data_IF_872134574896
#
_entry.id   IF_872134574896
#
_cell.length_a   1.000
_cell.length_b   1.000
_cell.length_c   1.000
_cell.angle_alpha   90.00
_cell.angle_beta   90.00
_cell.angle_gamma   90.00
#
_symmetry.space_group_name_H-M   'P 1'
#
loop_
_entity.id
_entity.type
_entity.pdbx_description
1 polymer ?
#
# COMPACT_ATOMS: atom_id res chain seq x y z
N UNK A 1 8.04 -33.25 31.62
CA UNK A 1 6.98 -32.77 31.13
C UNK A 1 6.73 -32.23 29.92
N UNK A 2 6.80 -33.18 28.66
CA UNK A 2 6.96 -32.50 27.97
C UNK A 2 6.54 -31.99 27.32
N UNK A 3 6.49 -30.29 26.51
CA UNK A 3 5.54 -29.49 26.47
C UNK A 3 4.99 -29.38 25.44
N UNK A 4 3.48 -29.54 25.18
CA UNK A 4 2.88 -30.29 24.20
C UNK A 4 2.50 -28.77 23.08
N UNK A 5 2.97 -27.84 23.73
CA UNK A 5 2.73 -26.09 22.93
C UNK A 5 3.40 -26.26 21.44
N UNK A 6 4.15 -26.90 21.01
CA UNK A 6 4.95 -27.04 20.11
C UNK A 6 4.84 -27.56 18.57
N UNK A 7 3.33 -28.03 18.85
CA UNK A 7 3.01 -28.77 18.03
C UNK A 7 1.50 -28.64 16.87
N UNK A 8 1.19 -27.13 17.18
CA UNK A 8 -0.02 -26.44 16.70
C UNK A 8 0.52 -25.59 15.21
N UNK A 9 0.43 -25.81 14.09
CA UNK A 9 0.73 -25.27 12.93
C UNK A 9 -0.45 -24.61 12.53
N UNK A 10 -0.78 -23.20 12.55
CA UNK A 10 -0.92 -22.27 11.78
C UNK A 10 -1.81 -22.58 10.35
N UNK A 11 -2.85 -22.93 10.07
CA UNK A 11 -2.83 -22.72 8.33
C UNK A 11 -2.79 -21.46 7.77
N UNK A 12 -2.30 -21.19 6.75
CA UNK A 12 -1.98 -19.82 5.81
C UNK A 12 -3.24 -19.92 5.11
N UNK A 13 -4.20 -18.55 5.05
CA UNK A 13 -4.84 -18.38 3.87
C UNK A 13 -4.43 -18.21 2.53
N UNK A 14 -4.66 -18.58 1.34
CA UNK A 14 -3.77 -18.16 -0.03
C UNK A 14 -4.87 -17.24 -0.75
N UNK A 15 -4.79 -16.38 -1.75
CA UNK A 15 -5.59 -15.60 -2.40
C UNK A 15 -7.07 -15.91 -2.97
N UNK A 16 -6.91 -17.18 -3.44
CA UNK A 16 -7.92 -17.83 -3.76
C UNK A 16 -9.03 -18.40 -2.54
N UNK A 17 -8.04 -18.68 -1.13
CA UNK A 17 -9.20 -18.82 -0.51
C UNK A 17 -9.97 -17.63 0.00
N UNK A 18 -9.11 -15.97 0.13
CA UNK A 18 -9.91 -14.97 0.91
C UNK A 18 -10.46 -14.52 -0.49
N UNK A 19 -10.62 -14.63 -1.31
CA UNK A 19 -11.48 -14.14 -2.75
C UNK A 19 -12.72 -15.23 -2.05
N UNK A 20 -12.37 -16.67 -2.68
CA UNK A 20 -13.80 -17.78 -2.10
C UNK A 20 -14.59 -16.62 -0.55
N UNK A 21 -13.63 -16.63 0.37
CA UNK A 21 -14.72 -16.48 1.41
C UNK A 21 -15.31 -14.87 1.39
N UNK A 22 -14.81 -14.27 0.27
CA UNK A 22 -15.78 -12.83 0.02
C UNK A 22 -17.09 -13.14 -0.77
N UNK A 23 -16.69 -14.35 -1.59
CA UNK A 23 -17.76 -14.62 -2.53
C UNK A 23 -19.07 -15.65 -2.23
N UNK A 24 -18.40 -15.80 -0.93
CA UNK A 24 -19.49 -16.93 0.27
C UNK A 24 -20.30 -16.01 1.17
N UNK A 25 -19.77 -14.90 0.97
CA UNK A 25 -20.02 -13.58 2.17
C UNK A 25 -20.09 -14.05 3.59
N UNK A 26 -18.74 -14.48 3.50
CA UNK A 26 -17.96 -14.99 5.49
C UNK A 26 -17.12 -13.22 5.07
N UNK A 27 -16.59 -12.80 4.29
CA UNK A 27 -16.15 -11.30 4.02
C UNK A 27 -16.87 -10.82 3.51
N UNK A 28 -18.07 -9.83 3.93
CA UNK A 28 -18.79 -8.76 3.62
C UNK A 28 -18.26 -7.55 2.77
N UNK A 29 -18.57 -6.95 1.97
CA UNK A 29 -18.63 -5.33 1.56
C UNK A 29 -18.22 -4.18 1.99
N UNK A 30 -18.83 -4.22 3.83
CA UNK A 30 -18.27 -3.65 4.58
C UNK A 30 -16.93 -3.92 5.50
N UNK A 31 -16.35 -5.00 5.19
CA UNK A 31 -15.24 -5.77 6.20
C UNK A 31 -14.10 -5.30 5.44
N UNK A 32 -13.46 -4.11 6.53
CA UNK A 32 -12.26 -3.73 6.35
C UNK A 32 -11.10 -4.50 6.26
N UNK A 33 -10.90 -5.41 5.60
CA UNK A 33 -9.90 -6.59 5.82
C UNK A 33 -8.71 -6.45 4.85
N UNK A 34 -7.51 -7.32 5.69
CA UNK A 34 -6.24 -7.36 4.55
C UNK A 34 -5.80 -8.50 4.66
N UNK A 35 -5.52 -9.72 3.61
CA UNK A 35 -4.78 -10.57 3.28
C UNK A 35 -3.02 -10.36 3.86
N UNK A 36 -2.37 -10.82 5.01
CA UNK A 36 -1.44 -10.21 5.45
C UNK A 36 -0.32 -11.62 5.75
N UNK A 37 1.01 -12.08 5.22
CA UNK A 37 1.47 -13.48 5.51
C UNK A 37 0.52 -14.60 5.92
N UNK A 38 -0.88 -14.87 4.72
CA UNK A 38 -2.21 -15.79 5.09
C UNK A 38 -2.63 -15.19 6.30
N UNK A 39 -3.32 -14.17 6.65
CA UNK A 39 -3.96 -13.91 7.94
C UNK A 39 -4.93 -13.01 7.12
N UNK A 40 -6.01 -13.00 7.77
CA UNK A 40 -6.91 -12.23 8.00
C UNK A 40 -7.01 -10.87 9.06
N UNK A 41 -6.33 -9.54 8.25
CA UNK A 41 -5.76 -8.45 9.26
C UNK A 41 -7.60 -7.43 9.06
N UNK A 42 -8.00 -6.84 9.91
CA UNK A 42 -8.69 -5.84 9.82
C UNK A 42 -8.29 -4.67 10.49
N UNK A 43 -8.48 -3.71 9.46
CA UNK A 43 -8.08 -2.63 9.63
C UNK A 43 -8.73 -1.44 10.31
N UNK A 44 -7.82 -0.64 11.07
CA UNK A 44 -8.42 0.39 11.96
C UNK A 44 -9.51 1.45 11.20
N UNK A 45 -10.56 1.97 12.08
CA UNK A 45 -10.92 3.23 11.48
C UNK A 45 -10.64 4.22 11.12
N UNK A 46 -10.91 5.28 9.85
CA UNK A 46 -10.10 5.82 9.93
C UNK A 46 -9.89 7.40 10.01
N UNK A 47 -9.80 7.70 10.69
CA UNK A 47 -10.34 9.69 11.37
C UNK A 47 -10.62 10.46 10.28
N UNK A 48 -11.02 11.79 10.24
CA UNK A 48 -10.92 13.23 9.62
C UNK A 48 -9.42 13.34 8.84
N UNK A 49 -8.36 13.60 9.75
CA UNK A 49 -6.94 14.06 9.56
C UNK A 49 -6.87 13.02 8.34
N UNK A 50 -6.83 11.58 8.44
CA UNK A 50 -6.59 10.28 7.30
C UNK A 50 -7.40 10.85 6.21
N UNK A 51 -8.63 10.76 6.10
CA UNK A 51 -9.26 11.34 4.74
C UNK A 51 -9.30 12.47 4.37
N UNK A 52 -8.89 13.72 5.20
CA UNK A 52 -8.34 15.18 4.26
C UNK A 52 -6.95 14.58 3.55
N UNK A 53 -6.09 14.27 4.58
CA UNK A 53 -4.80 14.20 3.47
C UNK A 53 -5.25 12.83 2.51
N UNK A 54 -5.93 11.64 2.36
CA UNK A 54 -6.17 10.85 1.28
C UNK A 54 -6.57 11.70 0.61
N UNK A 55 -7.62 13.03 0.29
CA UNK A 55 -8.28 14.02 -0.26
C UNK A 55 -6.96 14.36 -1.17
N UNK A 56 -6.14 15.03 -0.34
CA UNK A 56 -5.40 15.97 -0.85
C UNK A 56 -4.19 15.28 -1.70
N UNK A 57 -3.83 13.95 -0.90
CA UNK A 57 -2.81 13.24 -2.12
C UNK A 57 -3.72 12.84 -3.53
N UNK A 58 -4.62 12.70 -3.38
CA UNK A 58 -5.86 12.10 -4.26
C UNK A 58 -5.53 12.86 -5.27
N UNK A 59 -6.08 14.26 -5.25
CA UNK A 59 -6.00 15.38 -6.26
C UNK A 59 -4.58 15.58 -6.85
N UNK A 60 -3.38 15.66 -5.72
CA UNK A 60 -2.02 15.86 -6.14
C UNK A 60 -1.14 14.70 -7.37
N UNK A 61 -1.60 13.49 -6.70
CA UNK A 61 -1.78 12.13 -7.12
C UNK A 61 -2.29 12.12 -8.52
N UNK A 62 -3.45 12.41 -9.20
CA UNK A 62 -3.98 12.50 -10.27
C UNK A 62 -3.51 13.87 -11.31
N UNK A 63 -3.22 15.01 -10.75
CA UNK A 63 -2.92 16.06 -11.22
C UNK A 63 -1.15 15.76 -11.76
N UNK A 64 -0.33 15.18 -10.89
CA UNK A 64 1.06 14.93 -11.39
C UNK A 64 1.15 13.42 -12.69
N UNK A 65 0.35 12.46 -12.46
CA UNK A 65 0.25 11.20 -13.20
C UNK A 65 -0.23 11.51 -14.48
N UNK A 66 -1.23 12.53 -14.28
CA UNK A 66 -2.14 12.81 -16.14
C UNK A 66 -2.61 11.65 -16.68
N UNK A 67 -2.42 11.06 -17.65
CA UNK A 67 -2.14 9.85 -18.58
C UNK A 67 -1.06 8.93 -18.52
N UNK A 68 -0.29 9.45 -17.48
CA UNK A 68 1.00 8.45 -17.39
C UNK A 68 1.38 7.65 -16.88
N UNK A 69 0.04 7.55 -15.43
CA UNK A 69 -0.03 6.50 -15.03
C UNK A 69 -1.38 6.38 -14.32
N UNK A 70 -1.87 5.28 -13.38
CA UNK A 70 -3.03 5.06 -13.36
C UNK A 70 -2.62 5.09 -11.51
N UNK A 71 -3.77 6.12 -10.85
CA UNK A 71 -4.17 6.28 -9.46
C UNK A 71 -5.18 5.31 -9.24
N UNK A 72 -5.25 4.20 -8.42
CA UNK A 72 -5.66 3.50 -7.55
C UNK A 72 -5.83 3.74 -6.06
N UNK A 73 -7.20 4.21 -5.81
CA UNK A 73 -7.61 4.67 -4.35
C UNK A 73 -8.08 3.50 -3.41
N UNK A 74 -6.95 3.25 -2.15
CA UNK A 74 -7.86 1.92 -1.04
C UNK A 74 -8.38 0.93 -1.91
N UNK A 75 -7.90 0.26 -2.90
CA UNK A 75 -7.96 -0.69 -3.48
C UNK A 75 -6.58 -1.83 -3.24
N UNK A 76 -7.34 -2.84 -3.23
CA UNK A 76 -6.37 -3.91 -2.67
C UNK A 76 -5.26 -3.97 -4.31
N UNK A 77 -3.92 -4.49 -3.58
CA UNK A 77 -2.94 -4.83 -4.10
C UNK A 77 -2.51 -6.17 -3.91
N UNK A 78 -2.43 -6.99 -4.92
CA UNK A 78 -2.34 -8.44 -4.88
C UNK A 78 -0.23 -8.37 -4.82
N UNK A 79 0.16 -8.82 -3.85
CA UNK A 79 1.61 -9.23 -4.31
C UNK A 79 2.10 -10.09 -4.29
N UNK A 80 1.44 -11.17 -3.96
CA UNK A 80 1.98 -12.69 -4.12
C UNK A 80 0.62 -13.47 -3.66
N UNK A 81 1.15 -14.85 -3.53
CA UNK A 81 0.00 -15.51 -3.11
C UNK A 81 -0.92 -15.68 -1.46
N UNK A 82 0.04 -14.81 -0.58
CA UNK A 82 -0.49 -15.32 0.80
C UNK A 82 -0.52 -13.83 1.24
N UNK A 83 -0.59 -12.73 0.20
CA UNK A 83 -0.51 -11.35 0.52
C UNK A 83 -1.61 -10.03 -0.26
N UNK A 84 -2.26 -9.40 0.55
CA UNK A 84 -3.18 -8.68 -0.67
C UNK A 84 -3.54 -7.84 0.68
N UNK A 85 -2.52 -6.66 0.68
CA UNK A 85 -2.68 -5.17 1.37
C UNK A 85 -3.69 -4.58 0.28
N UNK A 86 -3.98 -3.61 1.07
CA UNK A 86 -5.08 -2.49 0.71
C UNK A 86 -4.11 -0.78 1.29
N UNK A 87 -3.36 -0.91 0.13
CA UNK A 87 -2.41 0.59 0.78
C UNK A 87 -3.48 1.49 0.35
N UNK A 88 -3.33 2.96 0.96
CA UNK A 88 -4.43 3.90 0.79
C UNK A 88 -4.24 4.65 -1.52
N UNK A 89 -2.88 4.54 -1.35
CA UNK A 89 -2.99 4.82 -2.87
C UNK A 89 -1.84 3.50 -3.27
N UNK A 90 -2.24 3.39 -4.85
CA UNK A 90 -1.14 2.29 -5.52
C UNK A 90 -1.00 2.80 -7.06
N UNK A 91 -0.01 3.93 -7.48
CA UNK A 91 0.17 4.22 -8.84
C UNK A 91 0.78 3.06 -9.96
N UNK A 92 0.19 2.81 -10.70
CA UNK A 92 0.21 1.73 -11.51
C UNK A 92 0.69 2.19 -13.23
N UNK A 93 1.08 1.54 -13.42
CA UNK A 93 1.70 1.90 -15.18
C UNK A 93 0.41 2.24 -15.96
N UNK A 94 0.72 2.90 -16.78
CA UNK A 94 -0.59 3.21 -17.77
C UNK A 94 -0.94 2.07 -18.73
N UNK A 95 -2.38 1.61 -18.75
CA UNK A 95 -2.95 0.25 -19.17
C UNK A 95 -4.13 0.72 -19.71
N UNK A 96 -4.40 0.49 -21.04
CA UNK A 96 -5.79 1.10 -21.82
C UNK A 96 -6.61 0.71 -21.39
N UNK A 97 -7.21 -0.09 -20.67
CA UNK A 97 -8.02 -0.89 -20.18
C UNK A 97 -8.53 -0.84 -18.58
N UNK A 98 -7.50 0.05 -18.09
CA UNK A 98 -7.13 0.79 -16.90
C UNK A 98 -7.22 -0.88 -16.24
N UNK A 99 -6.92 -1.73 -16.30
CA UNK A 99 -6.70 -3.51 -15.51
C UNK A 99 -8.37 -4.12 -15.71
N UNK A 100 -8.93 -3.70 -16.78
CA UNK A 100 -10.69 -4.35 -16.31
C UNK A 100 -10.19 -5.69 -16.72
N UNK A 101 -9.88 -5.98 -17.42
CA UNK A 101 -9.72 -7.35 -18.07
C UNK A 101 -8.14 -7.82 -18.20
N UNK A 102 -8.75 -9.30 -17.63
CA UNK A 102 -6.74 -10.35 -17.66
C UNK A 102 -6.68 -10.03 -16.02
N UNK A 103 -4.94 -10.29 -16.55
CA UNK A 103 -4.65 -10.63 -14.63
C UNK A 103 -4.89 -9.18 -14.05
N UNK A 104 -5.16 -9.38 -12.82
CA UNK A 104 -5.33 -7.61 -12.15
C UNK A 104 -3.57 -7.57 -11.87
N UNK A 105 -3.42 -5.92 -11.70
CA UNK A 105 -2.32 -5.30 -11.72
C UNK A 105 -1.32 -6.00 -10.29
N UNK A 106 0.30 -6.75 -10.82
CA UNK A 106 0.66 -6.94 -10.27
C UNK A 106 2.43 -6.43 -9.83
N UNK A 107 2.77 -6.56 -8.61
CA UNK A 107 4.11 -5.69 -8.29
C UNK A 107 4.86 -4.97 -9.44
N UNK A 108 4.77 -6.17 -10.11
CA UNK A 108 5.80 -5.05 -11.50
C UNK A 108 4.83 -4.24 -12.37
N UNK A 109 3.71 -3.94 -12.07
CA UNK A 109 2.94 -2.79 -13.06
C UNK A 109 2.72 -1.64 -11.85
N UNK A 110 3.33 -1.59 -10.38
CA UNK A 110 3.45 -0.89 -9.53
C UNK A 110 4.86 0.25 -9.61
N UNK A 111 4.26 1.27 -9.56
CA UNK A 111 5.42 2.45 -9.72
C UNK A 111 5.41 3.13 -8.16
N UNK A 112 4.53 2.69 -7.52
CA UNK A 112 4.36 3.76 -6.27
C UNK A 112 3.47 2.79 -5.50
N UNK A 113 3.54 2.69 -3.92
CA UNK A 113 2.44 2.47 -3.27
C UNK A 113 2.82 3.79 -1.81
N UNK A 114 1.37 3.86 -1.55
CA UNK A 114 1.30 5.34 -0.38
C UNK A 114 0.70 4.77 0.84
N UNK A 115 1.16 4.88 2.24
CA UNK A 115 0.09 4.96 3.07
C UNK A 115 0.19 6.02 3.99
N UNK A 116 -1.11 6.20 4.53
CA UNK A 116 -1.34 7.33 5.06
C UNK A 116 -1.49 7.09 6.50
N UNK A 117 -0.72 7.83 7.94
CA UNK A 117 -0.65 7.02 8.68
C UNK A 117 -0.92 7.79 10.13
N UNK A 118 -2.27 7.58 10.75
CA UNK A 118 -2.33 8.34 11.84
C UNK A 118 -1.87 7.55 13.12
N UNK A 119 -2.70 6.48 13.14
CA UNK A 119 -2.53 5.53 13.85
C UNK A 119 -1.30 4.33 14.11
N UNK A 120 -1.52 3.73 12.84
CA UNK A 120 -1.13 2.45 11.97
C UNK A 120 0.34 2.81 11.75
N UNK A 121 0.89 3.77 12.13
CA UNK A 121 2.21 3.98 11.60
C UNK A 121 3.19 2.98 12.26
N UNK A 122 3.44 2.07 13.35
CA UNK A 122 3.69 1.11 13.62
C UNK A 122 4.20 0.06 12.88
N UNK A 123 2.83 -0.06 11.95
CA UNK A 123 2.18 -1.41 11.84
C UNK A 123 2.60 -1.59 10.01
N UNK A 124 2.71 -0.04 9.93
CA UNK A 124 2.91 0.47 8.26
C UNK A 124 4.70 -0.20 8.14
N UNK A 125 5.29 0.03 9.23
CA UNK A 125 6.82 0.58 9.52
C UNK A 125 6.94 -0.86 9.64
N UNK A 126 6.57 -1.60 10.61
CA UNK A 126 6.80 -2.72 11.44
C UNK A 126 6.40 -4.28 10.40
N UNK A 127 5.21 -3.78 9.63
CA UNK A 127 4.46 -5.26 8.53
C UNK A 127 4.57 -4.71 7.19
N UNK A 128 3.96 -3.69 6.79
CA UNK A 128 3.42 -3.83 5.66
C UNK A 128 4.56 -3.01 4.78
N UNK A 129 5.90 -2.04 5.32
CA UNK A 129 7.17 -1.67 4.80
C UNK A 129 8.27 -2.77 4.39
N UNK A 130 8.11 -3.87 5.05
CA UNK A 130 9.01 -5.05 5.05
C UNK A 130 8.32 -5.90 3.92
N UNK A 131 7.42 -5.99 3.49
CA UNK A 131 6.46 -6.96 2.50
C UNK A 131 6.43 -6.30 1.87
N UNK A 132 6.42 -4.82 1.12
CA UNK A 132 6.21 -4.29 0.05
C UNK A 132 7.96 -4.18 -0.72
N UNK A 133 8.66 -4.24 0.26
CA UNK A 133 10.27 -4.93 0.07
C UNK A 133 10.21 -5.63 -0.18
N UNK A 134 10.27 -6.65 0.46
CA UNK A 134 9.95 -8.53 -0.19
C UNK A 134 9.40 -8.55 -1.49
N UNK A 135 8.07 -7.91 -1.97
CA UNK A 135 7.26 -7.81 -3.41
C UNK A 135 7.85 -7.53 -4.12
N UNK A 136 9.22 -6.52 -4.19
CA UNK A 136 9.77 -5.72 -4.99
C UNK A 136 9.56 -4.18 -5.52
N UNK A 137 8.34 -3.77 -4.90
CA UNK A 137 7.93 -2.19 -4.89
C UNK A 137 8.65 -1.45 -4.88
N UNK A 138 9.21 -1.17 -6.15
CA UNK A 138 10.33 0.13 -6.29
C UNK A 138 10.36 1.26 -5.25
N UNK A 139 9.16 1.87 -4.98
CA UNK A 139 8.96 3.18 -3.91
C UNK A 139 7.95 3.05 -3.06
N UNK A 140 8.09 3.28 -1.51
CA UNK A 140 6.96 3.00 -1.08
C UNK A 140 7.00 4.85 -0.03
N UNK A 141 6.00 5.27 -0.34
CA UNK A 141 5.64 6.49 0.60
C UNK A 141 4.78 6.36 1.80
N UNK A 142 5.62 6.46 3.29
CA UNK A 142 4.75 6.81 4.38
C UNK A 142 4.62 8.23 4.51
N UNK A 143 3.48 8.68 4.79
CA UNK A 143 2.85 9.80 5.44
C UNK A 143 2.54 9.87 6.95
N UNK A 144 3.50 10.56 7.63
CA UNK A 144 3.25 10.37 9.26
C UNK A 144 2.51 11.98 9.30
N UNK A 145 1.42 11.91 9.61
CA UNK A 145 0.15 12.70 9.53
C UNK A 145 0.03 13.77 11.00
N UNK A 146 0.98 13.37 12.24
CA UNK A 146 1.40 13.51 13.59
C UNK A 146 2.53 14.90 13.35
N UNK A 147 3.54 14.10 12.28
CA UNK A 147 4.89 15.11 12.23
C UNK A 147 4.39 15.48 11.23
N UNK A 148 3.54 15.50 10.28
CA UNK A 148 3.47 15.91 8.63
C UNK A 148 4.72 16.04 7.92
N UNK A 149 4.68 15.08 7.82
CA UNK A 149 6.26 14.39 7.04
C UNK A 149 5.84 13.47 6.15
N UNK A 150 6.59 13.37 4.90
CA UNK A 150 6.71 11.69 3.92
C UNK A 150 8.14 11.30 3.92
N UNK A 151 8.13 9.86 4.27
CA UNK A 151 8.87 9.06 4.23
C UNK A 151 9.11 8.21 2.91
N UNK A 152 10.12 8.75 2.55
CA UNK A 152 9.83 7.96 1.08
C UNK A 152 11.37 7.03 1.12
N UNK A 153 10.64 5.55 0.74
CA UNK A 153 11.62 4.54 0.63
C UNK A 153 11.67 3.53 -0.45
N UNK A 154 13.06 4.26 -1.16
CA UNK A 154 13.06 3.42 -2.67
C UNK A 154 14.23 2.42 -2.39
N UNK A 155 14.35 1.64 -3.91
CA UNK A 155 15.53 0.63 -4.37
C UNK A 155 15.45 -0.76 -3.15
N UNK A 156 14.20 -1.42 -3.61
CA UNK A 156 14.20 -2.52 -2.54
C UNK A 156 15.13 -3.48 -2.26
N UNK A 157 16.61 -4.13 -0.89
CA UNK A 157 16.74 -5.12 -1.24
C UNK A 157 16.78 -5.68 -0.64
N UNK A 158 16.72 -6.88 -0.32
CA UNK A 158 16.87 -8.13 0.25
C UNK A 158 15.60 -7.82 1.50
N UNK A 159 14.64 -7.91 1.02
CA UNK A 159 13.12 -6.98 1.84
C UNK A 159 13.08 -5.90 3.15
N UNK A 160 14.21 -5.02 2.60
CA UNK A 160 14.54 -3.97 3.12
C UNK A 160 14.23 -2.57 1.97
N UNK A 161 14.57 -1.17 2.11
CA UNK A 161 14.77 -0.06 1.65
C UNK A 161 16.08 0.31 1.57
N UNK A 162 17.09 0.26 0.50
CA UNK A 162 18.21 0.46 0.28
C UNK A 162 18.81 2.25 0.71
N UNK A 163 16.81 3.38 0.36
CA UNK A 163 17.14 4.21 0.20
C UNK A 163 16.11 4.95 0.93
N UNK A 164 16.26 5.91 2.21
CA UNK A 164 15.01 6.96 3.18
C UNK A 164 15.54 7.90 2.90
N UNK A 165 14.48 8.65 2.23
CA UNK A 165 14.44 10.29 2.38
C UNK A 165 12.92 11.27 3.01
N UNK A 166 13.03 12.21 3.96
CA UNK A 166 12.04 12.62 4.51
C UNK A 166 11.99 14.01 3.88
N UNK A 167 10.50 14.39 3.53
CA UNK A 167 9.93 15.09 2.49
C UNK A 167 9.00 15.97 3.73
N UNK A 168 8.68 17.06 3.49
CA UNK A 168 8.08 18.18 4.43
C UNK A 168 6.59 18.55 3.06
N UNK A 169 5.94 19.63 4.01
CA UNK A 169 4.99 20.47 3.09
C UNK A 169 6.00 21.67 2.06
N UNK A 170 5.19 21.40 0.76
CA UNK A 170 5.96 22.38 0.02
C UNK A 170 7.13 21.72 -0.80
N UNK A 171 7.73 20.76 -0.63
CA UNK A 171 8.32 19.99 -0.98
C UNK A 171 8.01 19.34 -2.65
N UNK A 172 8.74 19.14 -4.00
CA UNK A 172 8.22 18.21 -4.78
C UNK A 172 9.53 17.10 -4.74
N UNK A 173 8.34 15.85 -5.05
CA UNK A 173 9.23 14.63 -4.87
C UNK A 173 8.66 13.93 -6.28
N UNK A 174 9.62 13.54 -7.28
CA UNK A 174 9.44 12.78 -8.11
C UNK A 174 9.48 11.45 -7.74
N UNK A 175 8.69 10.77 -8.60
CA UNK A 175 8.53 9.15 -8.99
C UNK A 175 9.97 8.36 -9.46
N UNK A 176 9.95 7.40 -8.17
CA UNK A 176 11.69 6.58 -8.56
C UNK A 176 11.29 6.31 -10.44
N UNK A 177 10.75 5.49 -10.48
CA UNK A 177 10.09 4.63 -11.46
C UNK A 177 9.56 5.12 -13.09
N UNK A 178 9.30 6.58 -12.75
CA UNK A 178 8.38 7.75 -13.55
C UNK A 178 9.36 9.21 -13.35
N UNK A 179 10.76 9.47 -13.20
CA UNK A 179 10.59 10.39 -12.53
C UNK A 179 10.21 12.21 -13.30
N UNK A 180 9.11 11.77 -14.68
CA UNK A 180 8.32 13.17 -15.36
C UNK A 180 7.20 13.01 -14.39
N UNK A 181 6.76 12.12 -13.44
CA UNK A 181 6.24 12.61 -12.84
C UNK A 181 6.29 13.08 -11.19
N UNK A 182 6.19 14.58 -10.91
CA UNK A 182 6.51 15.07 -9.97
C UNK A 182 5.49 15.32 -9.33
N UNK A 183 5.34 15.24 -8.06
CA UNK A 183 4.16 15.60 -6.45
C UNK A 183 4.53 16.60 -6.17
N UNK A 184 3.46 17.20 -5.75
CA UNK A 184 3.89 18.43 -4.63
C UNK A 184 3.06 17.87 -3.66
N UNK A 185 4.23 18.34 -2.40
CA UNK A 185 3.30 17.92 -1.16
C UNK A 185 2.68 18.82 -0.44
N UNK A 186 2.70 20.10 -0.57
CA UNK A 186 1.36 21.06 0.18
C UNK A 186 0.44 20.37 0.60
N UNK A 187 -0.85 19.55 -0.36
CA UNK A 187 -1.67 19.13 -0.40
C UNK A 187 -1.63 17.57 0.41
N UNK A 188 -0.94 16.96 0.24
CA UNK A 188 -0.63 15.73 1.23
C UNK A 188 -0.47 16.07 2.64
N UNK A 189 -0.08 17.24 2.80
CA UNK A 189 0.76 16.85 4.59
C UNK A 189 0.28 18.53 5.42
N UNK A 190 -0.98 18.84 4.07
CA UNK A 190 -0.92 20.41 4.53
C UNK A 190 -1.91 20.86 6.10
#
# INVERSE_FOLDING_TARGET
MDDAADVLTQRKLDVDDYYRMADAGILGEDDRVELIDGRIIEMTPIGQGHVASVNGLNRALVMACGDQAIVSVQNPARLDRLNVPQPDFAVFRPRADFYAAGEPPGPADVLLLVEVADSSLRYDRTVKLPLYARAGIPELWIVDLKRRVLHAHRLPTDGEYAEISTHHPGDRLALLAAPGITVRLDLALG
#
